data_IF_983108372170
#
_entry.id   IF_983108372170
#
_cell.length_a   1.000
_cell.length_b   1.000
_cell.length_c   1.000
_cell.angle_alpha   90.00
_cell.angle_beta   90.00
_cell.angle_gamma   90.00
#
_symmetry.space_group_name_H-M   'P 1'
#
loop_
_entity.id
_entity.type
_entity.pdbx_description
1 polymer ?
#
# COMPACT_ATOMS: atom_id res chain seq x y z
N UNK A 1 -0.52 -8.55 5.32
CA UNK A 1 -0.06 -8.04 4.37
C UNK A 1 -1.05 -6.93 4.11
N UNK A 2 -0.35 -5.57 4.15
CA UNK A 2 -1.81 -4.08 3.74
C UNK A 2 -1.72 -3.98 2.47
N UNK A 3 -1.68 -4.57 1.39
CA UNK A 3 -0.85 -4.17 0.38
C UNK A 3 -2.55 -3.34 -0.29
N UNK A 4 -3.43 -3.69 -0.01
CA UNK A 4 -4.68 -3.29 -0.58
C UNK A 4 -4.41 -1.54 0.25
N UNK A 5 -4.57 -1.67 1.45
CA UNK A 5 -4.79 -0.29 2.68
C UNK A 5 -4.00 0.87 2.04
N UNK A 6 -2.35 0.04 1.74
CA UNK A 6 -1.21 0.88 1.31
C UNK A 6 -1.33 1.60 0.06
N UNK A 7 -2.02 0.76 -0.90
CA UNK A 7 -1.95 1.23 -1.90
C UNK A 7 -3.57 2.34 -2.21
N UNK A 8 -4.77 2.20 -1.43
CA UNK A 8 -5.49 3.43 -1.31
C UNK A 8 -5.04 4.75 -0.48
N UNK A 9 -4.23 4.66 0.88
CA UNK A 9 -3.52 5.55 1.48
C UNK A 9 -2.65 6.42 0.23
N UNK A 10 -1.98 5.33 -1.13
CA UNK A 10 -0.66 6.28 -1.59
C UNK A 10 -1.57 7.06 -2.87
N UNK A 11 -2.94 6.19 -3.03
CA UNK A 11 -3.54 7.17 -4.32
C UNK A 11 -4.08 8.09 -3.33
N UNK A 12 -4.89 7.91 -2.48
CA UNK A 12 -5.27 9.62 -1.77
C UNK A 12 -3.92 10.43 -1.70
N UNK A 13 -2.72 9.79 -1.23
CA UNK A 13 -1.52 11.48 -0.81
C UNK A 13 -1.37 11.83 -2.32
N UNK A 14 -1.07 10.85 -2.99
CA UNK A 14 -1.15 11.19 -4.78
C UNK A 14 -2.24 12.30 -5.32
N UNK A 15 -3.69 11.94 -4.78
CA UNK A 15 -4.42 13.37 -5.40
C UNK A 15 -4.48 14.27 -4.51
N UNK A 16 -3.96 13.93 -3.33
CA UNK A 16 -3.60 15.64 -2.25
C UNK A 16 -2.59 16.32 -3.20
N UNK A 17 -1.53 15.30 -3.01
CA UNK A 17 -0.15 16.42 -3.74
C UNK A 17 -0.50 16.75 -4.76
N UNK A 18 -1.39 16.23 -6.08
CA UNK A 18 -1.94 16.89 -7.33
C UNK A 18 -2.18 18.01 -7.17
N UNK A 19 -3.37 17.96 -6.15
CA UNK A 19 -4.24 19.34 -5.99
C UNK A 19 -3.24 20.47 -5.47
N UNK A 20 -2.63 19.68 -4.79
CA UNK A 20 -1.31 20.90 -3.86
C UNK A 20 -0.67 21.66 -4.80
N UNK A 21 -0.36 20.89 -5.77
CA UNK A 21 0.37 20.97 -7.28
C UNK A 21 -0.06 22.06 -7.67
N UNK A 22 -1.51 21.46 -8.62
CA UNK A 22 -2.57 22.28 -9.21
C UNK A 22 -2.64 23.89 -8.53
N UNK A 23 -2.98 24.03 -7.38
CA UNK A 23 -2.75 24.74 -6.61
C UNK A 23 -1.50 26.38 -6.59
N UNK A 24 -1.24 25.91 -6.35
CA UNK A 24 0.74 26.28 -6.44
C UNK A 24 0.78 26.43 -7.96
N UNK A 25 0.98 25.84 -8.73
CA UNK A 25 1.62 25.95 -10.34
C UNK A 25 1.08 27.06 -10.80
N UNK A 26 -0.54 27.50 -10.73
CA UNK A 26 -1.31 28.60 -10.57
C UNK A 26 -0.92 29.95 -10.03
N UNK A 27 0.09 29.83 -9.19
CA UNK A 27 0.48 31.00 -8.22
C UNK A 27 2.29 31.46 -8.86
N UNK A 28 3.02 30.15 -9.16
CA UNK A 28 4.36 30.58 -9.22
C UNK A 28 4.73 29.87 -11.04
N UNK A 29 3.87 30.03 -11.78
CA UNK A 29 4.07 30.15 -13.31
C UNK A 29 4.49 28.96 -13.75
N UNK A 30 5.34 28.02 -12.95
CA UNK A 30 6.09 26.61 -13.35
C UNK A 30 5.28 25.45 -14.03
N UNK A 31 4.56 24.88 -14.92
CA UNK A 31 4.57 24.25 -15.04
C UNK A 31 4.88 22.85 -14.70
N UNK A 32 5.64 22.71 -14.85
CA UNK A 32 6.99 21.28 -14.92
C UNK A 32 6.58 20.42 -13.45
N UNK A 33 6.20 21.26 -12.42
CA UNK A 33 5.36 20.63 -11.49
C UNK A 33 4.76 19.32 -11.38
N UNK A 34 5.55 18.18 -10.99
CA UNK A 34 4.68 16.97 -10.85
C UNK A 34 4.99 16.00 -9.67
N UNK A 35 4.05 15.49 -9.16
CA UNK A 35 3.81 14.62 -8.25
C UNK A 35 5.11 13.66 -7.92
N UNK A 36 5.78 13.55 -6.75
CA UNK A 36 7.01 12.58 -6.40
C UNK A 36 6.14 10.88 -6.25
N UNK A 37 7.25 9.94 -6.69
CA UNK A 37 6.53 8.54 -6.36
C UNK A 37 6.13 8.58 -4.76
N UNK A 38 4.72 8.53 -4.34
CA UNK A 38 4.70 8.29 -3.16
C UNK A 38 4.40 6.80 -2.47
N UNK A 39 5.71 6.89 -1.84
CA UNK A 39 6.58 5.56 -0.83
C UNK A 39 6.00 5.49 0.85
N UNK A 40 5.11 4.90 1.02
CA UNK A 40 4.40 4.30 2.60
C UNK A 40 5.44 3.57 3.06
N UNK A 41 6.42 3.65 3.88
CA UNK A 41 7.12 2.33 4.85
C UNK A 41 7.11 1.88 6.39
N UNK A 42 7.42 1.01 6.68
CA UNK A 42 7.22 1.03 8.16
C UNK A 42 8.33 1.56 8.81
N UNK A 43 7.52 2.64 9.98
CA UNK A 43 8.14 2.99 10.86
C UNK A 43 9.52 2.61 11.68
N UNK A 44 10.24 3.44 12.10
CA UNK A 44 11.54 2.58 12.54
C UNK A 44 11.14 1.85 14.10
N UNK A 45 10.14 2.92 14.99
CA UNK A 45 10.00 2.56 16.39
C UNK A 45 7.85 2.31 15.94
N UNK A 46 7.59 1.60 16.36
CA UNK A 46 6.26 1.31 16.68
C UNK A 46 5.50 2.36 16.90
N UNK A 47 5.63 3.04 17.98
CA UNK A 47 5.33 4.50 18.52
C UNK A 47 5.02 5.53 17.27
N UNK A 48 5.08 4.98 16.37
CA UNK A 48 4.70 5.69 15.20
C UNK A 48 3.99 5.32 14.45
N UNK A 49 3.18 4.98 15.13
CA UNK A 49 2.01 3.73 14.14
C UNK A 49 2.54 2.69 13.40
N UNK A 50 1.83 2.45 12.48
CA UNK A 50 1.65 1.42 11.22
C UNK A 50 2.60 1.74 9.91
N UNK A 51 2.70 2.65 9.41
CA UNK A 51 2.79 3.32 8.31
C UNK A 51 3.62 4.71 7.91
N UNK A 52 4.40 5.27 7.51
CA UNK A 52 5.16 6.64 7.78
C UNK A 52 5.05 7.01 6.19
N UNK A 53 4.94 8.14 6.04
CA UNK A 53 5.22 8.77 4.60
C UNK A 53 6.12 10.22 4.87
N UNK A 54 6.90 10.86 4.08
CA UNK A 54 8.33 11.35 3.49
C UNK A 54 7.92 12.57 2.34
N UNK A 55 6.36 12.29 1.83
CA UNK A 55 6.14 12.75 0.72
C UNK A 55 5.83 14.56 0.41
N UNK A 56 5.61 15.01 1.81
CA UNK A 56 5.73 16.94 2.12
C UNK A 56 7.21 17.02 2.06
N UNK A 57 8.38 16.36 2.65
CA UNK A 57 9.67 16.64 2.66
C UNK A 57 10.35 17.10 1.10
N UNK A 58 9.20 16.13 0.10
CA UNK A 58 10.50 15.80 -1.44
C UNK A 58 9.54 17.36 -1.93
N UNK A 59 8.19 17.27 -1.92
CA UNK A 59 7.63 18.45 -1.64
C UNK A 59 7.77 20.27 -1.99
N UNK A 60 8.03 20.61 -0.45
CA UNK A 60 8.26 21.68 0.31
C UNK A 60 9.27 22.22 -1.00
N UNK A 61 10.48 21.83 -0.95
CA UNK A 61 11.28 22.72 -2.05
C UNK A 61 10.78 23.46 -3.37
N UNK A 62 10.35 22.21 -4.12
CA UNK A 62 9.56 22.35 -5.02
C UNK A 62 8.41 23.63 -5.31
N UNK A 63 7.60 23.28 -4.08
CA UNK A 63 6.43 24.67 -4.04
C UNK A 63 6.53 25.60 -3.07
N UNK A 64 8.33 25.85 -2.92
CA UNK A 64 8.38 26.84 -2.15
C UNK A 64 7.46 26.89 -0.44
N UNK A 65 7.32 25.75 0.17
CA UNK A 65 6.50 25.85 1.14
C UNK A 65 7.60 25.37 2.12
N UNK A 66 7.12 25.45 3.49
CA UNK A 66 7.37 24.56 4.45
C UNK A 66 6.99 23.58 4.92
N UNK A 67 8.21 22.29 4.87
CA UNK A 67 7.33 21.04 4.59
C UNK A 67 6.07 20.65 5.46
N UNK A 68 6.09 21.66 6.39
CA UNK A 68 5.52 20.60 8.01
C UNK A 68 3.62 21.44 7.23
N UNK A 69 3.70 22.52 6.57
CA UNK A 69 2.68 23.70 5.61
C UNK A 69 2.00 22.30 4.53
N UNK A 70 2.99 21.97 4.00
CA UNK A 70 2.92 20.93 3.04
C UNK A 70 2.25 19.65 3.84
N UNK A 71 2.73 19.17 4.70
CA UNK A 71 1.92 17.65 5.29
C UNK A 71 1.09 18.15 6.03
N UNK A 72 0.64 19.29 6.36
CA UNK A 72 -0.52 19.69 7.15
C UNK A 72 -1.52 19.39 5.85
N UNK A 73 -1.75 20.45 5.12
CA UNK A 73 -2.50 19.66 3.21
C UNK A 73 -3.11 18.70 3.08
N UNK A 74 -1.56 18.13 2.89
CA UNK A 74 -1.88 16.61 2.88
C UNK A 74 -3.08 15.87 4.17
N UNK A 75 -2.36 15.90 5.42
CA UNK A 75 -3.43 15.33 6.27
C UNK A 75 -4.64 16.16 5.91
N UNK A 76 -4.62 17.08 5.93
CA UNK A 76 -6.58 17.42 5.97
C UNK A 76 -7.33 16.53 4.95
N UNK A 77 -6.29 17.16 3.40
CA UNK A 77 -7.13 16.41 2.35
C UNK A 77 -7.29 14.81 2.44
N UNK A 78 -6.16 13.58 3.08
CA UNK A 78 -6.26 12.68 3.23
C UNK A 78 -7.68 12.37 3.81
N UNK A 79 -7.59 13.15 5.35
CA UNK A 79 -8.37 12.81 6.10
C UNK A 79 -10.11 13.02 5.47
N UNK A 80 -9.74 14.27 4.99
CA UNK A 80 -11.51 14.24 3.60
C UNK A 80 -11.76 13.20 2.75
N UNK A 81 -10.70 12.61 2.30
CA UNK A 81 -11.09 11.51 1.16
C UNK A 81 -11.25 10.06 2.14
N UNK A 82 -10.31 9.75 3.29
CA UNK A 82 -11.00 8.90 4.07
C UNK A 82 -12.24 8.76 4.86
N UNK A 83 -12.59 9.86 5.14
CA UNK A 83 -14.00 10.45 5.65
C UNK A 83 -14.99 9.98 4.54
N UNK A 84 -14.69 10.50 3.11
CA UNK A 84 -16.00 10.46 1.95
C UNK A 84 -15.98 9.12 1.50
N UNK A 85 -14.61 8.33 1.16
CA UNK A 85 -14.92 6.88 1.11
C UNK A 85 -15.47 6.11 2.51
N UNK A 86 -15.43 6.28 3.34
CA UNK A 86 -16.19 5.58 5.00
C UNK A 86 -17.74 5.83 4.33
N UNK A 87 -18.22 7.02 3.68
CA UNK A 87 -19.89 7.37 3.75
C UNK A 87 -20.17 6.83 2.37
N UNK A 88 -19.62 6.60 0.96
CA UNK A 88 -20.28 5.90 0.34
C UNK A 88 -19.73 4.33 0.42
N UNK A 89 -19.12 3.59 1.31
CA UNK A 89 -19.62 2.32 1.50
C UNK A 89 -20.69 1.95 1.98
N UNK A 90 -21.75 2.97 2.47
CA UNK A 90 -22.88 2.65 2.56
C UNK A 90 -24.10 2.28 1.88
N UNK A 91 -24.08 1.07 0.91
CA UNK A 91 -25.36 0.62 0.13
C UNK A 91 -25.08 -0.59 0.22
N UNK A 92 -25.01 -1.58 0.93
CA UNK A 92 -25.66 -2.93 1.08
C UNK A 92 -26.99 -3.79 1.36
N UNK A 93 -27.85 -4.16 0.71
CA UNK A 93 -29.18 -4.44 1.92
C UNK A 93 -27.99 -5.83 2.77
N UNK A 94 -28.50 -6.13 3.95
CA UNK A 94 -28.64 -6.99 4.74
C UNK A 94 -29.33 -8.25 3.82
N UNK A 95 -28.26 -9.40 3.56
CA UNK A 95 -28.75 -10.88 3.12
C UNK A 95 -28.99 -11.32 4.04
N UNK A 96 -29.46 -12.08 5.36
CA UNK A 96 -30.25 -13.31 5.72
C UNK A 96 -29.00 -14.36 7.12
N UNK A 97 -28.51 -14.04 8.14
CA UNK A 97 -28.94 -14.74 9.33
C UNK A 97 -27.61 -16.28 9.08
N UNK A 98 -27.00 -15.74 9.25
CA UNK A 98 -26.38 -17.05 10.30
C UNK A 98 -25.12 -16.55 11.14
N UNK A 99 -25.35 -16.29 12.64
CA UNK A 99 -24.80 -15.67 13.89
C UNK A 99 -23.34 -16.71 13.99
N UNK A 100 -22.13 -15.82 14.04
CA UNK A 100 -20.94 -15.95 14.77
C UNK A 100 -19.68 -14.93 14.47
N UNK A 101 -20.09 -13.89 15.38
CA UNK A 101 -18.97 -13.31 15.66
C UNK A 101 -18.90 -11.91 14.97
N UNK A 102 -19.84 -11.16 14.89
CA UNK A 102 -19.62 -9.70 14.05
C UNK A 102 -18.55 -9.02 14.45
N UNK A 103 -17.86 -8.70 12.76
CA UNK A 103 -16.48 -7.91 12.73
C UNK A 103 -16.74 -7.73 11.17
N UNK A 104 -17.54 -6.60 10.84
CA UNK A 104 -17.07 -5.11 10.35
C UNK A 104 -18.35 -4.46 9.72
N UNK A 105 -18.70 -3.52 10.80
CA UNK A 105 -19.57 -2.11 10.37
C UNK A 105 -18.74 -1.77 9.15
N UNK A 106 -19.61 -1.81 7.87
CA UNK A 106 -18.90 -1.66 6.96
C UNK A 106 -18.85 0.11 6.98
N UNK A 107 -18.57 0.61 7.37
CA UNK A 107 -18.75 2.34 6.87
C UNK A 107 -17.76 2.99 8.14
N UNK A 108 -16.53 1.98 8.52
CA UNK A 108 -15.58 2.87 9.20
C UNK A 108 -14.37 3.11 8.47
N UNK A 109 -13.71 4.56 8.93
CA UNK A 109 -12.56 4.68 8.82
C UNK A 109 -11.73 4.05 8.46
N UNK A 110 -10.49 4.13 7.31
CA UNK A 110 -9.13 3.71 7.27
C UNK A 110 -8.34 3.96 7.89
N UNK A 111 -8.14 5.39 8.85
CA UNK A 111 -7.35 5.72 9.40
C UNK A 111 -7.90 6.33 10.73
N UNK A 112 -7.09 5.86 11.59
CA UNK A 112 -7.13 5.52 12.93
C UNK A 112 -6.69 7.43 13.45
N UNK A 113 -5.27 7.82 13.02
CA UNK A 113 -4.71 9.19 12.83
C UNK A 113 -3.70 9.25 12.09
N UNK A 114 -3.37 10.63 11.65
CA UNK A 114 -2.51 11.28 10.72
C UNK A 114 -1.76 12.35 11.98
N UNK A 115 -0.07 11.85 12.21
CA UNK A 115 0.10 12.85 12.55
C UNK A 115 1.40 13.39 12.10
N UNK A 116 1.84 14.44 12.22
CA UNK A 116 3.30 15.09 11.89
C UNK A 116 3.98 15.11 12.78
N UNK A 117 5.11 14.45 12.23
CA UNK A 117 6.72 14.38 13.14
C UNK A 117 7.33 15.60 12.42
N UNK A 118 8.62 16.50 13.12
CA UNK A 118 9.51 16.97 13.32
C UNK A 118 9.04 17.72 11.82
N UNK A 119 9.91 17.65 10.84
CA UNK A 119 10.17 18.86 9.96
C UNK A 119 8.97 18.65 8.84
N UNK A 120 8.41 17.47 8.76
CA UNK A 120 7.22 17.09 7.69
C UNK A 120 6.79 15.68 7.46
N UNK A 121 7.10 14.54 8.20
CA UNK A 121 7.36 12.99 7.78
C UNK A 121 5.82 12.82 8.65
N UNK A 122 4.64 12.02 8.13
CA UNK A 122 3.57 11.92 8.31
C UNK A 122 3.58 10.22 9.43
N UNK A 123 3.03 10.46 9.75
CA UNK A 123 2.83 9.32 10.46
C UNK A 123 1.30 8.63 10.62
N UNK A 124 1.21 7.60 10.35
CA UNK A 124 -0.49 7.14 9.75
C UNK A 124 -0.69 5.60 11.06
N UNK A 125 -1.59 5.74 11.54
CA UNK A 125 -2.24 4.61 12.40
C UNK A 125 -3.46 4.12 11.97
N UNK A 126 -3.16 3.00 11.43
CA UNK A 126 -4.58 2.40 10.53
C UNK A 126 -5.64 1.83 11.98
N UNK A 127 -6.95 2.25 11.51
CA UNK A 127 -8.28 1.88 12.27
C UNK A 127 -8.14 0.22 12.37
N UNK A 128 -8.62 -0.52 13.35
CA UNK A 128 -8.76 -1.70 14.02
C UNK A 128 -9.42 -2.82 12.82
N UNK A 129 -10.30 -2.40 12.25
CA UNK A 129 -11.09 -2.61 11.43
C UNK A 129 -9.95 -3.00 10.02
N UNK A 130 -9.70 -1.86 9.74
CA UNK A 130 -8.44 -1.68 8.13
C UNK A 130 -7.27 -2.55 9.08
N UNK A 131 -6.83 -2.61 9.77
CA UNK A 131 -5.79 -3.84 10.10
C UNK A 131 -5.93 -5.44 10.35
N UNK A 132 -7.25 -5.52 10.38
CA UNK A 132 -7.77 -6.77 10.38
C UNK A 132 -8.40 -7.84 9.02
N UNK A 133 -8.67 -6.45 8.17
CA UNK A 133 -9.24 -6.89 6.65
C UNK A 133 -8.04 -7.83 6.22
N UNK A 134 -6.92 -7.78 6.13
CA UNK A 134 -6.09 -8.52 5.33
C UNK A 134 -6.32 -9.80 5.95
N UNK A 135 -6.88 -10.06 7.08
CA UNK A 135 -7.20 -11.53 7.61
C UNK A 135 -7.88 -12.36 6.84
N UNK A 136 -8.88 -11.51 6.59
CA UNK A 136 -10.65 -11.90 6.34
C UNK A 136 -10.24 -12.09 4.79
N UNK A 137 -9.28 -11.65 4.21
CA UNK A 137 -8.77 -11.77 2.58
C UNK A 137 -8.00 -13.10 2.77
N UNK A 138 -7.88 -13.16 3.59
CA UNK A 138 -6.57 -14.53 3.38
C UNK A 138 -7.23 -16.12 3.93
N UNK A 139 -8.00 -15.51 4.65
CA UNK A 139 -8.96 -16.96 5.37
C UNK A 139 -9.79 -17.05 4.21
N UNK A 140 -10.10 -16.13 3.18
CA UNK A 140 -11.12 -16.49 2.23
C UNK A 140 -11.04 -16.44 0.66
N UNK A 141 -9.31 -16.12 0.50
CA UNK A 141 -8.38 -16.59 -0.47
C UNK A 141 -8.18 -18.30 -0.09
N UNK A 142 -7.92 -19.22 1.06
CA UNK A 142 -7.45 -20.05 1.44
C UNK A 142 -6.43 -20.65 0.99
N UNK A 143 -6.59 -21.92 0.30
CA UNK A 143 -5.41 -22.35 -0.58
C UNK A 143 -5.28 -21.97 -1.96
N UNK A 144 -5.75 -20.79 -2.01
CA UNK A 144 -5.74 -19.99 -3.17
C UNK A 144 -4.81 -18.69 -3.04
N UNK A 145 -4.68 -18.24 -1.25
CA UNK A 145 -4.40 -17.33 -1.21
C UNK A 145 -3.00 -17.13 -2.05
N UNK A 146 -1.97 -15.56 -2.23
CA UNK A 146 -0.74 -15.84 -3.14
C UNK A 146 -0.56 -16.27 -4.38
N UNK A 147 -1.69 -16.94 -4.60
CA UNK A 147 -1.58 -17.05 -6.34
C UNK A 147 -1.82 -15.55 -6.90
N UNK A 148 -1.46 -15.31 -8.19
CA UNK A 148 -1.50 -14.04 -8.75
C UNK A 148 -1.72 -14.49 -10.47
N UNK A 149 -2.73 -13.97 -11.68
CA UNK A 149 -2.70 -14.08 -12.66
C UNK A 149 -1.88 -13.08 -13.36
N UNK A 150 -0.81 -12.37 -12.66
CA UNK A 150 0.33 -11.34 -12.81
C UNK A 150 1.46 -11.97 -14.15
N UNK A 151 1.28 -12.49 -15.53
CA UNK A 151 1.63 -12.40 -16.47
C UNK A 151 0.93 -14.08 -17.21
N UNK A 152 -0.19 -14.11 -17.03
CA UNK A 152 -1.31 -14.74 -17.14
C UNK A 152 -0.77 -14.89 -19.00
N UNK A 153 -0.72 -15.68 -19.68
CA UNK A 153 -0.52 -15.61 -21.14
C UNK A 153 0.74 -15.23 -22.04
N UNK A 154 1.76 -15.12 -20.67
CA UNK A 154 3.21 -15.02 -21.17
C UNK A 154 4.16 -16.27 -20.99
N UNK A 155 4.37 -17.04 -21.65
CA UNK A 155 5.39 -18.52 -21.55
C UNK A 155 6.44 -17.98 -20.88
N UNK A 156 6.47 -18.92 -19.92
CA UNK A 156 8.05 -18.87 -19.64
C UNK A 156 8.68 -20.32 -19.35
N UNK A 157 10.01 -20.16 -20.13
CA UNK A 157 11.08 -21.49 -19.67
C UNK A 157 11.81 -21.06 -18.87
N UNK A 158 11.71 -22.47 -17.80
CA UNK A 158 12.83 -22.44 -16.48
C UNK A 158 13.50 -23.86 -16.59
N UNK A 159 14.66 -23.30 -17.31
CA UNK A 159 15.49 -24.43 -17.29
C UNK A 159 16.36 -24.61 -16.12
N UNK A 160 16.71 -25.90 -15.56
CA UNK A 160 17.80 -26.27 -14.27
C UNK A 160 18.45 -27.58 -14.21
N UNK A 161 18.99 -27.59 -13.52
CA UNK A 161 19.37 -28.57 -13.05
C UNK A 161 20.89 -29.63 -14.21
N UNK A 162 20.78 -29.21 -15.28
CA UNK A 162 21.63 -29.19 -16.53
C UNK A 162 22.89 -29.94 -16.61
N UNK A 163 22.43 -31.22 -15.61
CA UNK A 163 24.11 -31.95 -15.61
C UNK A 163 24.46 -32.91 -16.71
N UNK A 164 25.78 -32.72 -16.39
CA UNK A 164 26.81 -33.77 -17.14
C UNK A 164 25.85 -35.23 -17.42
N UNK A 165 25.74 -35.64 -18.34
CA UNK A 165 25.31 -37.33 -18.31
C UNK A 165 26.71 -38.36 -17.72
N UNK A 166 27.67 -37.40 -17.95
CA UNK A 166 28.68 -38.58 -17.82
C UNK A 166 29.66 -38.69 -16.35
N UNK A 167 28.99 -38.02 -15.29
CA UNK A 167 29.61 -37.74 -13.50
C UNK A 167 28.35 -38.29 -12.54
N UNK A 168 28.24 -38.46 -11.37
CA UNK A 168 27.59 -38.50 -10.70
C UNK A 168 27.30 -37.25 -10.11
N UNK A 169 26.13 -37.09 -9.75
CA UNK A 169 25.19 -35.85 -9.08
C UNK A 169 25.73 -35.84 -7.82
N UNK A 170 26.05 -34.25 -7.52
CA UNK A 170 26.75 -34.29 -6.12
C UNK A 170 25.30 -33.23 -5.72
N UNK A 171 25.58 -32.71 -4.28
CA UNK A 171 24.70 -31.83 -3.79
C UNK A 171 24.50 -30.08 -4.61
N UNK A 172 25.12 -29.49 -5.34
CA UNK A 172 24.64 -28.91 -5.66
C UNK A 172 23.76 -28.87 -7.15
N UNK A 173 23.59 -30.14 -8.02
CA UNK A 173 22.49 -30.25 -8.44
C UNK A 173 20.86 -30.51 -7.73
N UNK A 174 21.28 -31.01 -6.37
CA UNK A 174 20.02 -31.12 -5.86
C UNK A 174 19.35 -29.73 -5.23
N UNK A 175 20.56 -28.17 -4.93
CA UNK A 175 19.74 -27.12 -5.04
C UNK A 175 19.48 -26.40 -5.95
N UNK A 176 19.99 -27.01 -7.35
CA UNK A 176 19.27 -26.53 -8.53
C UNK A 176 18.19 -26.81 -9.37
N UNK A 177 17.99 -28.59 -8.82
CA UNK A 177 16.50 -29.10 -8.68
C UNK A 177 15.70 -27.97 -7.68
N UNK A 178 16.51 -28.19 -6.39
CA UNK A 178 14.87 -27.56 -5.48
C UNK A 178 14.59 -25.92 -6.25
N UNK A 179 15.58 -25.28 -6.58
CA UNK A 179 15.27 -24.21 -6.76
C UNK A 179 14.61 -23.59 -7.88
N UNK A 180 14.49 -24.41 -9.29
CA UNK A 180 14.36 -24.40 -10.35
C UNK A 180 12.44 -25.00 -10.16
N UNK A 181 12.60 -26.24 -9.40
CA UNK A 181 11.61 -26.58 -9.19
C UNK A 181 10.08 -25.64 -8.72
N UNK A 182 10.95 -24.91 -7.61
CA UNK A 182 10.13 -24.01 -6.36
C UNK A 182 9.54 -22.63 -7.05
N UNK A 183 10.42 -21.97 -9.03
CA UNK A 183 10.66 -21.27 -9.39
C UNK A 183 9.03 -21.73 -10.74
N UNK A 184 8.88 -22.70 -10.90
CA UNK A 184 7.88 -23.67 -11.65
C UNK A 184 7.34 -23.72 -11.91
N UNK A 185 7.01 -23.89 -10.53
CA UNK A 185 5.29 -24.41 -9.77
C UNK A 185 4.00 -23.12 -9.44
#
# INVERSE_FOLDING_TARGET
>A
MLIEQKQTLAAWFRTAAGELIHTRAGSLGDATLSVPDVVLDRPKQASHGDLACNLALQMAKPLRMSPRDVAQFLVDRVTQLDAAAASSAGAVPAADGAAAGGLCDAASAMIAGLEIAGPGFINIRLSAPARRAPVAAVLRAGAAYGRSDRGAGAPVVVEFVSANPTGPLHVGHGRQAALGDALSA
#
